data_IF_316634550636
#
_entry.id   IF_316634550636
#
_cell.length_a   1.000
_cell.length_b   1.000
_cell.length_c   1.000
_cell.angle_alpha   90.00
_cell.angle_beta   90.00
_cell.angle_gamma   90.00
#
_symmetry.space_group_name_H-M   'P 1'
#
loop_
_entity.id
_entity.type
_entity.pdbx_description
1 polymer ?
#
# COMPACT_ATOMS: atom_id res chain seq x y z
N UNK A 1 -11.93 -25.06 -49.17
CA UNK A 1 -12.64 -23.60 -48.94
C UNK A 1 -12.82 -23.15 -47.83
N UNK A 2 -12.02 -23.06 -46.56
CA UNK A 2 -11.65 -22.68 -45.24
C UNK A 2 -11.00 -21.96 -44.77
N UNK A 3 -9.69 -21.04 -45.50
CA UNK A 3 -8.78 -20.25 -45.19
C UNK A 3 -9.28 -18.58 -45.60
N UNK A 4 -10.30 -18.14 -45.37
CA UNK A 4 -10.84 -16.72 -45.93
C UNK A 4 -10.90 -15.83 -45.11
N UNK A 5 -11.34 -16.87 -43.27
CA UNK A 5 -12.58 -15.81 -42.59
C UNK A 5 -11.56 -15.75 -41.20
N UNK A 6 -10.31 -16.22 -40.83
CA UNK A 6 -9.07 -15.57 -40.00
C UNK A 6 -8.38 -14.74 -39.91
N UNK A 7 -8.03 -13.73 -41.51
CA UNK A 7 -7.58 -13.11 -41.18
C UNK A 7 -7.84 -11.53 -40.92
N UNK A 8 -9.08 -11.33 -41.21
CA UNK A 8 -10.37 -9.65 -40.83
C UNK A 8 -10.33 -9.76 -39.42
N UNK A 9 -9.97 -10.56 -38.65
CA UNK A 9 -9.89 -10.49 -36.94
C UNK A 9 -9.00 -10.17 -36.54
N UNK A 10 -7.69 -10.35 -36.66
CA UNK A 10 -6.06 -10.32 -36.75
C UNK A 10 -6.01 -9.25 -36.98
N UNK A 11 -6.77 -8.69 -38.16
CA UNK A 11 -6.71 -6.79 -38.22
C UNK A 11 -6.96 -6.30 -37.76
N UNK A 12 -7.99 -6.37 -37.51
CA UNK A 12 -9.03 -5.87 -36.54
C UNK A 12 -8.52 -5.32 -34.97
N UNK A 13 -8.36 -6.63 -34.62
CA UNK A 13 -7.13 -6.46 -32.95
C UNK A 13 -5.76 -5.95 -33.41
N UNK A 14 -5.49 -5.74 -34.23
CA UNK A 14 -4.04 -4.93 -34.67
C UNK A 14 -4.05 -3.51 -35.03
N UNK A 15 -5.13 -3.04 -35.04
CA UNK A 15 -5.65 -1.57 -35.26
C UNK A 15 -6.26 -1.18 -34.03
N UNK A 16 -6.84 -1.79 -33.36
CA UNK A 16 -7.57 -1.51 -31.82
C UNK A 16 -6.24 -1.31 -30.75
N UNK A 17 -5.22 -1.75 -30.97
CA UNK A 17 -4.35 -2.05 -30.13
C UNK A 17 -3.55 -1.04 -30.20
N UNK A 18 -3.45 -0.10 -31.99
CA UNK A 18 -2.33 1.02 -32.02
C UNK A 18 -3.58 2.23 -31.52
N UNK A 19 -4.66 1.91 -31.43
CA UNK A 19 -5.57 3.19 -31.09
C UNK A 19 -5.12 3.38 -29.83
N UNK A 20 -5.13 1.86 -29.00
CA UNK A 20 -4.83 2.00 -27.15
C UNK A 20 -3.65 2.69 -27.28
N UNK A 21 -2.20 2.11 -27.50
CA UNK A 21 -1.06 3.21 -27.37
C UNK A 21 -1.43 4.39 -27.68
N UNK A 22 -1.83 5.27 -28.78
CA UNK A 22 -2.39 6.69 -29.21
C UNK A 22 -2.95 7.10 -28.08
N UNK A 23 -4.25 6.50 -27.32
CA UNK A 23 -5.12 7.11 -26.46
C UNK A 23 -3.84 7.12 -25.13
N UNK A 24 -3.18 6.35 -25.00
CA UNK A 24 -2.12 6.21 -23.65
C UNK A 24 -1.05 7.60 -23.33
N UNK A 25 -1.20 7.83 -24.87
CA UNK A 25 0.24 9.51 -24.65
C UNK A 25 -0.32 10.31 -25.08
N UNK A 26 -1.31 10.60 -24.77
CA UNK A 26 -2.21 12.22 -25.33
C UNK A 26 -3.09 12.36 -24.16
N UNK A 27 -2.30 12.47 -23.01
CA UNK A 27 -3.09 13.80 -22.00
C UNK A 27 -1.67 13.65 -20.61
N UNK A 28 -0.76 13.88 -21.10
CA UNK A 28 0.78 14.27 -20.55
C UNK A 28 0.43 16.05 -20.24
N UNK A 29 -0.32 16.47 -19.09
CA UNK A 29 -0.28 17.36 -18.58
C UNK A 29 0.63 18.42 -17.38
N UNK A 30 1.87 18.83 -18.55
CA UNK A 30 2.86 19.12 -17.32
C UNK A 30 2.95 19.94 -16.35
N UNK A 31 1.60 20.13 -15.09
CA UNK A 31 1.03 20.63 -13.83
C UNK A 31 0.71 19.27 -13.12
N UNK A 32 1.87 18.11 -12.35
CA UNK A 32 2.09 16.76 -11.46
C UNK A 32 1.70 17.98 -10.54
N UNK A 33 1.66 18.51 -9.55
CA UNK A 33 1.60 18.80 -8.29
C UNK A 33 1.63 17.51 -7.92
N UNK A 34 2.34 16.68 -7.35
CA UNK A 34 1.90 15.03 -6.78
C UNK A 34 1.70 15.49 -5.84
N UNK A 35 0.24 15.06 -5.57
CA UNK A 35 -0.16 15.16 -4.10
C UNK A 35 0.15 14.14 -4.05
N UNK A 36 1.49 13.56 -3.09
CA UNK A 36 2.08 12.58 -2.64
C UNK A 36 0.79 12.27 -1.39
N UNK A 37 -0.19 11.51 -1.91
CA UNK A 37 -1.30 10.74 -1.01
C UNK A 37 -0.76 10.05 0.49
N UNK A 38 -0.52 10.41 1.42
CA UNK A 38 -0.34 9.80 2.44
C UNK A 38 -0.55 8.69 2.83
N UNK A 39 -0.26 7.02 2.63
CA UNK A 39 -0.72 6.15 2.23
C UNK A 39 -0.92 5.40 3.41
N UNK A 40 -2.10 4.48 3.83
CA UNK A 40 -1.91 4.10 4.98
C UNK A 40 -1.33 2.37 5.20
N UNK A 41 -0.42 2.45 6.10
CA UNK A 41 0.16 0.56 6.10
C UNK A 41 -0.26 -0.03 7.33
N UNK A 42 0.01 -0.93 7.32
CA UNK A 42 -0.60 -1.73 8.90
C UNK A 42 1.06 -2.63 8.03
N UNK A 43 1.64 -2.75 9.76
CA UNK A 43 2.60 -3.28 9.71
C UNK A 43 2.51 -4.27 10.65
N UNK A 44 2.62 -5.89 10.41
CA UNK A 44 2.13 -6.44 11.88
C UNK A 44 3.59 -7.52 12.15
N UNK A 45 3.53 -8.10 12.86
CA UNK A 45 5.23 -8.93 13.47
C UNK A 45 4.38 -10.09 14.26
N UNK A 46 5.13 -11.19 13.48
CA UNK A 46 5.21 -12.73 14.67
C UNK A 46 6.59 -12.47 14.67
N UNK A 47 6.49 -12.92 16.19
CA UNK A 47 7.96 -13.17 17.08
C UNK A 47 7.73 -14.27 17.02
N UNK A 48 8.92 -15.18 16.60
CA UNK A 48 9.37 -16.36 17.34
C UNK A 48 10.43 -16.34 18.46
N UNK A 49 10.59 -15.53 18.48
CA UNK A 49 11.81 -14.99 19.62
C UNK A 49 11.46 -13.90 20.78
N UNK A 50 11.58 -14.20 21.81
CA UNK A 50 11.54 -13.23 23.13
C UNK A 50 12.34 -12.33 23.31
N UNK A 51 13.12 -11.42 21.94
CA UNK A 51 13.68 -10.53 22.04
C UNK A 51 13.12 -9.20 22.27
N UNK A 52 14.01 -8.40 22.98
CA UNK A 52 13.63 -7.23 22.45
C UNK A 52 12.99 -5.81 21.13
N UNK A 53 12.19 -5.74 20.99
CA UNK A 53 11.87 -4.83 19.85
C UNK A 53 11.97 -3.19 19.74
N UNK A 54 12.21 -2.78 21.29
CA UNK A 54 12.24 -1.43 21.44
C UNK A 54 12.76 -0.50 20.03
N UNK A 55 14.02 -1.22 19.32
CA UNK A 55 14.25 -0.58 18.17
C UNK A 55 13.34 -0.11 16.86
N UNK A 56 12.65 -1.30 16.70
CA UNK A 56 11.84 -2.04 15.59
C UNK A 56 10.57 -0.87 15.97
N UNK A 57 9.81 -0.52 17.26
CA UNK A 57 8.98 0.30 17.30
C UNK A 57 9.55 1.71 17.37
N UNK A 58 10.76 2.37 18.02
CA UNK A 58 11.10 3.54 17.22
C UNK A 58 11.39 3.88 16.03
N UNK A 59 11.62 2.84 15.30
CA UNK A 59 12.05 3.03 13.76
C UNK A 59 10.59 3.31 12.96
N UNK A 60 9.68 2.44 13.39
CA UNK A 60 7.98 2.15 13.02
C UNK A 60 7.40 3.82 13.14
N UNK A 61 7.54 4.60 14.34
CA UNK A 61 7.42 5.41 14.64
C UNK A 61 8.33 6.92 13.27
N UNK A 62 9.61 6.73 13.09
CA UNK A 62 10.57 7.73 12.13
C UNK A 62 10.05 7.42 10.79
N UNK A 63 9.54 6.56 10.41
CA UNK A 63 8.69 6.15 8.65
C UNK A 63 7.66 6.78 8.78
N UNK A 64 6.41 6.84 9.50
CA UNK A 64 5.35 7.67 9.15
C UNK A 64 4.88 8.94 10.44
N UNK A 65 4.43 9.33 10.02
CA UNK A 65 3.24 11.24 10.86
C UNK A 65 2.98 10.67 11.87
N UNK A 66 1.91 9.50 11.70
CA UNK A 66 1.34 9.13 12.89
C UNK A 66 0.90 7.70 13.07
N UNK A 67 1.23 7.44 14.00
CA UNK A 67 1.11 6.19 14.49
C UNK A 67 -0.13 5.46 15.22
N UNK A 68 -0.73 4.15 15.18
CA UNK A 68 -1.78 3.61 16.12
C UNK A 68 -1.55 2.21 16.06
N UNK A 69 -1.37 1.38 17.48
CA UNK A 69 -1.16 0.49 17.53
C UNK A 69 -2.33 -0.26 18.14
N UNK A 70 -3.65 -0.82 16.88
CA UNK A 70 -4.55 -1.20 16.99
C UNK A 70 -4.75 -2.67 18.07
N UNK A 71 -3.37 -3.39 17.49
CA UNK A 71 -3.74 -5.00 18.33
C UNK A 71 -1.82 -4.76 18.43
N UNK A 72 -1.61 -6.13 19.59
CA UNK A 72 0.06 -5.87 19.79
C UNK A 72 0.42 -6.54 18.90
N UNK A 73 1.82 -5.90 18.68
CA UNK A 73 2.41 -6.43 17.60
C UNK A 73 2.59 -5.87 16.08
N UNK A 74 0.69 -5.12 16.07
CA UNK A 74 0.47 -4.48 15.07
C UNK A 74 0.64 -2.73 14.80
N UNK A 75 0.90 -2.42 13.82
CA UNK A 75 0.70 -0.58 13.61
C UNK A 75 0.28 -0.36 12.46
N UNK A 76 -0.47 0.96 12.41
CA UNK A 76 -0.54 1.68 10.95
C UNK A 76 0.11 2.82 11.37
N UNK A 77 0.73 3.13 10.23
CA UNK A 77 1.26 4.25 9.83
C UNK A 77 0.83 5.01 8.64
N UNK A 78 0.99 6.33 8.67
CA UNK A 78 0.67 6.80 7.08
C UNK A 78 1.91 7.64 6.75
N UNK A 79 2.86 7.37 5.58
CA UNK A 79 3.74 7.16 5.19
C UNK A 79 3.46 7.62 3.57
N UNK A 80 4.73 8.29 2.95
CA UNK A 80 4.59 8.38 1.20
C UNK A 80 5.66 7.79 1.25
N UNK A 81 6.30 6.70 1.47
CA UNK A 81 7.05 5.37 1.21
C UNK A 81 6.35 3.97 0.30
N UNK A 82 6.61 3.33 0.30
CA UNK A 82 6.09 2.13 -0.50
C UNK A 82 6.26 1.13 0.23
N UNK A 83 5.42 -0.01 0.63
CA UNK A 83 5.56 -1.19 1.30
C UNK A 83 6.72 -2.06 1.13
N UNK A 84 7.45 -2.35 0.08
CA UNK A 84 8.44 -2.58 0.01
C UNK A 84 9.10 -1.63 0.97
N UNK A 85 10.10 -0.57 0.51
CA UNK A 85 10.68 0.18 1.19
C UNK A 85 10.34 0.37 2.87
N UNK A 86 9.06 0.25 2.80
CA UNK A 86 9.08 0.28 4.53
C UNK A 86 9.40 -0.65 5.21
N UNK A 87 9.13 -2.27 4.44
CA UNK A 87 9.66 -3.83 4.95
C UNK A 87 11.12 -3.48 5.18
N UNK A 88 11.97 -3.07 3.98
CA UNK A 88 13.21 -3.11 3.98
C UNK A 88 13.96 -2.72 4.82
N UNK A 89 13.37 -0.86 5.01
CA UNK A 89 14.14 -0.48 6.45
C UNK A 89 14.17 -0.90 7.45
N UNK A 90 12.80 -1.55 7.83
CA UNK A 90 12.51 -2.32 9.21
C UNK A 90 13.10 -3.82 9.17
N UNK A 91 13.54 -4.33 8.45
CA UNK A 91 14.42 -5.66 8.39
C UNK A 91 15.47 -5.73 9.09
N UNK A 92 16.44 -4.53 9.11
CA UNK A 92 17.30 -4.51 10.10
C UNK A 92 16.98 -4.58 11.42
N UNK A 93 15.65 -4.33 11.81
CA UNK A 93 15.76 -4.54 13.10
C UNK A 93 14.73 -6.27 13.71
N UNK A 94 14.84 -6.65 12.58
CA UNK A 94 13.67 -7.90 12.51
C UNK A 94 14.58 -8.99 13.07
N UNK A 95 14.57 -10.06 13.39
CA UNK A 95 15.49 -11.02 13.74
C UNK A 95 14.91 -11.97 12.32
N UNK A 96 15.57 -12.95 11.69
CA UNK A 96 15.85 -13.85 10.68
C UNK A 96 14.60 -15.04 11.29
N UNK A 97 14.11 -15.27 12.21
CA UNK A 97 12.95 -16.02 12.52
C UNK A 97 12.04 -15.81 12.78
N UNK A 98 11.95 -14.27 12.92
CA UNK A 98 10.71 -13.15 13.07
C UNK A 98 9.67 -13.24 11.84
N UNK A 99 8.83 -12.82 11.38
CA UNK A 99 7.70 -13.07 10.61
C UNK A 99 7.53 -11.16 10.47
N UNK A 100 7.42 -10.51 9.63
CA UNK A 100 7.39 -9.11 9.45
C UNK A 100 6.42 -8.63 7.73
N UNK A 101 5.11 -8.76 7.58
CA UNK A 101 3.54 -8.39 7.07
C UNK A 101 3.94 -6.99 6.55
N UNK A 102 4.12 -6.05 5.87
CA UNK A 102 3.38 -4.89 5.36
C UNK A 102 2.47 -4.88 4.61
N UNK A 103 1.61 -4.37 4.64
CA UNK A 103 0.46 -3.95 3.41
C UNK A 103 -0.14 -2.54 3.76
N UNK A 104 -0.28 -2.29 2.39
CA UNK A 104 -1.44 -1.19 1.75
C UNK A 104 -2.34 -1.71 2.16
N UNK A 105 -3.32 -0.74 2.97
CA UNK A 105 -4.43 -0.18 3.53
C UNK A 105 -5.26 0.85 3.19
N UNK A 106 -6.74 0.72 3.16
CA UNK A 106 -7.41 1.30 2.28
C UNK A 106 -8.50 2.16 3.59
N UNK A 107 -8.36 3.34 3.73
CA UNK A 107 -8.92 3.95 5.11
C UNK A 107 -10.18 3.78 4.87
N UNK A 108 -11.06 4.18 3.77
CA UNK A 108 -12.62 3.58 3.64
C UNK A 108 -13.04 2.71 3.57
N UNK A 109 -12.45 1.53 3.47
CA UNK A 109 -12.84 -0.19 3.65
C UNK A 109 -12.19 -0.82 4.66
N UNK A 110 -12.52 -0.72 6.31
CA UNK A 110 -12.01 -1.34 7.27
C UNK A 110 -13.49 -1.16 7.96
N UNK A 111 -12.83 -2.56 8.83
CA UNK A 111 -13.95 -2.78 9.90
C UNK A 111 -13.17 -3.58 11.37
N UNK A 112 -13.47 -3.38 12.53
CA UNK A 112 -13.18 -4.25 13.14
C UNK A 112 -14.15 -4.33 14.16
N UNK A 113 -13.60 -5.60 15.30
CA UNK A 113 -14.81 -5.98 16.81
C UNK A 113 -13.27 -5.61 17.88
N UNK A 114 -14.19 -5.42 18.98
CA UNK A 114 -13.65 -5.03 20.49
C UNK A 114 -12.05 -4.56 20.80
N UNK A 115 -11.45 -3.48 19.60
CA UNK A 115 -10.53 -2.18 19.14
C UNK A 115 -10.57 -1.45 20.28
N UNK A 116 -9.87 -0.41 20.44
CA UNK A 116 -9.82 0.45 21.39
C UNK A 116 -10.45 1.65 20.51
N UNK A 117 -11.40 2.78 21.46
CA UNK A 117 -11.99 3.52 20.59
C UNK A 117 -11.28 5.00 19.90
N UNK A 118 -9.85 4.86 20.74
CA UNK A 118 -9.08 5.62 19.97
C UNK A 118 -8.59 5.53 18.68
N UNK A 119 -8.33 3.70 18.66
CA UNK A 119 -8.11 3.14 17.12
C UNK A 119 -9.26 3.39 16.09
N UNK A 120 -9.96 2.72 16.58
CA UNK A 120 -11.70 3.53 15.24
C UNK A 120 -11.35 4.96 14.87
N UNK A 121 -11.35 5.56 16.09
CA UNK A 121 -11.67 7.37 15.85
C UNK A 121 -10.42 7.65 14.91
N UNK A 122 -9.22 7.31 15.61
CA UNK A 122 -7.89 7.35 14.43
C UNK A 122 -8.65 6.72 12.41
N UNK A 123 -8.74 5.77 12.54
CA UNK A 123 -9.15 5.15 10.68
C UNK A 123 -10.02 6.05 10.19
N UNK A 124 -11.15 6.46 11.09
CA UNK A 124 -12.81 7.12 10.60
C UNK A 124 -11.59 8.46 10.43
N UNK A 125 -11.00 9.07 11.36
CA UNK A 125 -10.08 10.45 10.70
C UNK A 125 -9.28 10.30 9.63
N UNK A 126 -8.72 9.08 9.44
CA UNK A 126 -7.49 8.86 8.19
C UNK A 126 -8.44 8.95 6.93
N UNK A 127 -9.68 8.59 6.88
CA UNK A 127 -10.33 8.08 5.46
C UNK A 127 -10.88 9.80 5.41
N UNK A 128 -11.44 10.51 6.04
CA UNK A 128 -11.43 11.47 6.05
C UNK A 128 -10.95 12.93 5.06
N UNK A 129 -9.24 12.40 5.37
CA UNK A 129 -8.58 13.33 4.76
C UNK A 129 -7.92 13.15 3.23
N UNK A 130 -8.63 12.43 2.46
CA UNK A 130 -8.21 11.53 1.26
C UNK A 130 -9.30 12.60 -0.02
N UNK A 131 -9.68 13.79 0.29
CA UNK A 131 -10.48 14.58 -0.47
C UNK A 131 -10.14 15.74 -0.45
#
# INVERSE_FOLDING_TARGET
MFFSMCWKTIFQKQQFMKNIEQLSVSHKNPNTHIEQDMTIYLISLEQCTKRDITGLEKKILQLGSVTNSPLKKMWLIQSDLNAEEIRDQLLTYVHAKDSLLVIRIDADHWASWNVHKNTALWLNQASIKIV
#
